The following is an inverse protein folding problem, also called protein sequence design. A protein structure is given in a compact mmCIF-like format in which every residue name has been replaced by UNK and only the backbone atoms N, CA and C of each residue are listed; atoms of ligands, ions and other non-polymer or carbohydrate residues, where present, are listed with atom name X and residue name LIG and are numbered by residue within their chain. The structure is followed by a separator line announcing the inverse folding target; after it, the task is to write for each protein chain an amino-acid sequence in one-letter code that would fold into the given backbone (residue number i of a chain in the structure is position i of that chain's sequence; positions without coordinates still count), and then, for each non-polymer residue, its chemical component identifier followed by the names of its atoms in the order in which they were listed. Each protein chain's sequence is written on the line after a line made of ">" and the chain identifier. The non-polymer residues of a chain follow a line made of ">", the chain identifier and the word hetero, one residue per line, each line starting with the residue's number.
data_IF_399010920516
#
_entry.id   IF_399010920516
#
_cell.length_a   1.000
_cell.length_b   1.000
_cell.length_c   1.000
_cell.angle_alpha   90.00
_cell.angle_beta   90.00
_cell.angle_gamma   90.00
#
_symmetry.space_group_name_H-M   'P 1'
#
loop_
_entity.id
_entity.type
_entity.pdbx_description
1 polymer ?
#
# COMPACT_ATOMS: atom_id res chain seq x y z
N UNK A 1 -81.77 -144.93 91.55
CA UNK A 1 -81.34 -145.82 90.29
C UNK A 1 -79.89 -145.66 90.57
N UNK A 2 -79.41 -146.30 91.94
CA UNK A 2 -78.52 -147.63 91.71
C UNK A 2 -77.05 -146.72 90.48
N UNK A 3 -75.82 -147.05 91.16
CA UNK A 3 -74.76 -148.10 92.12
C UNK A 3 -74.04 -147.27 92.51
N UNK A 4 -73.54 -147.57 94.13
CA UNK A 4 -72.89 -148.55 94.12
C UNK A 4 -71.63 -149.30 93.54
N UNK A 5 -70.83 -149.24 94.01
CA UNK A 5 -69.85 -150.98 94.04
C UNK A 5 -68.63 -150.36 92.86
N UNK A 6 -67.12 -150.67 93.30
CA UNK A 6 -66.31 -151.15 93.91
C UNK A 6 -65.04 -150.71 94.01
N UNK A 7 -64.39 -150.31 95.25
CA UNK A 7 -64.06 -151.22 96.21
C UNK A 7 -62.34 -151.51 95.35
N UNK A 8 -61.54 -151.58 96.11
CA UNK A 8 -60.11 -152.77 95.69
C UNK A 8 -59.06 -151.38 95.58
N UNK A 9 -58.03 -151.93 96.56
CA UNK A 9 -56.19 -151.35 96.28
C UNK A 9 -56.01 -150.61 96.32
N UNK A 10 -55.15 -150.12 97.37
CA UNK A 10 -54.56 -150.77 98.44
C UNK A 10 -53.31 -151.15 97.57
N UNK A 11 -51.65 -150.88 97.05
CA UNK A 11 -50.79 -151.53 97.70
C UNK A 11 -49.74 -151.15 96.97
N UNK A 12 -48.77 -151.07 98.15
CA UNK A 12 -47.00 -150.73 97.80
C UNK A 12 -46.71 -149.38 97.81
N UNK A 13 -45.82 -149.31 98.55
CA UNK A 13 -44.87 -149.79 99.35
C UNK A 13 -43.75 -148.63 99.94
N UNK A 14 -43.81 -149.57 101.42
CA UNK A 14 -42.48 -149.47 102.45
C UNK A 14 -41.55 -148.42 102.27
N UNK A 15 -41.42 -147.85 103.06
CA UNK A 15 -40.65 -148.16 104.34
C UNK A 15 -38.65 -148.12 103.82
N UNK A 16 -38.22 -147.73 103.97
CA UNK A 16 -36.86 -147.62 104.02
C UNK A 16 -36.37 -146.84 105.71
N UNK A 17 -35.66 -147.31 106.54
CA UNK A 17 -35.32 -146.99 107.97
C UNK A 17 -34.45 -145.79 108.13
N UNK A 18 -34.13 -144.97 108.62
CA UNK A 18 -33.06 -144.04 109.14
C UNK A 18 -32.87 -143.57 110.50
N UNK A 19 -32.56 -144.02 111.74
CA UNK A 19 -32.79 -143.67 113.18
C UNK A 19 -32.22 -142.82 113.40
N UNK A 20 -32.29 -141.80 113.73
CA UNK A 20 -31.87 -140.53 114.16
C UNK A 20 -32.29 -139.71 115.39
N UNK A 21 -31.87 -140.27 116.52
CA UNK A 21 -32.61 -139.49 117.74
C UNK A 21 -32.35 -137.88 117.65
N UNK A 22 -32.67 -137.31 117.79
CA UNK A 22 -32.47 -135.54 118.51
C UNK A 22 -33.97 -135.29 119.04
N UNK A 23 -33.64 -134.87 120.15
CA UNK A 23 -34.24 -134.32 121.08
C UNK A 23 -34.56 -132.73 120.74
N UNK A 24 -36.08 -132.33 120.82
CA UNK A 24 -36.69 -131.11 120.16
C UNK A 24 -37.55 -129.96 121.28
N UNK A 25 -36.78 -129.33 122.33
CA UNK A 25 -37.49 -128.61 123.77
C UNK A 25 -38.38 -127.37 122.49
N UNK A 26 -39.13 -127.49 122.84
CA UNK A 26 -40.23 -126.30 123.17
C UNK A 26 -40.60 -125.05 122.04
N UNK A 27 -41.77 -124.89 121.90
CA UNK A 27 -42.35 -123.76 122.25
C UNK A 27 -44.29 -123.68 121.99
N UNK A 28 -44.49 -122.54 123.25
CA UNK A 28 -45.94 -122.69 123.12
C UNK A 28 -46.69 -121.44 122.56
N UNK A 29 -47.69 -121.45 121.45
CA UNK A 29 -48.05 -119.84 120.88
C UNK A 29 -48.65 -119.03 121.26
N UNK A 30 -47.81 -118.71 121.88
CA UNK A 30 -48.47 -116.94 122.04
C UNK A 30 -48.63 -116.27 120.76
N UNK A 31 -49.79 -115.49 120.19
CA UNK A 31 -49.94 -114.80 118.61
C UNK A 31 -49.29 -113.57 119.28
N UNK A 32 -48.37 -113.10 118.78
CA UNK A 32 -47.57 -111.65 118.71
C UNK A 32 -49.25 -111.00 117.94
N UNK A 33 -49.44 -109.89 118.65
CA UNK A 33 -50.14 -108.66 118.23
C UNK A 33 -49.50 -107.70 116.92
N UNK A 34 -49.87 -107.92 115.52
CA UNK A 34 -48.48 -106.95 114.57
C UNK A 34 -49.53 -106.01 114.55
N UNK A 35 -49.11 -104.91 115.02
CA UNK A 35 -49.40 -103.55 114.38
C UNK A 35 -49.46 -103.38 113.40
N UNK A 36 -50.89 -102.89 113.40
CA UNK A 36 -51.29 -102.55 111.55
C UNK A 36 -50.68 -101.24 110.78
N UNK A 37 -50.37 -101.46 109.90
CA UNK A 37 -49.03 -100.23 108.84
C UNK A 37 -49.96 -99.30 109.05
N UNK A 38 -49.53 -97.67 109.46
CA UNK A 38 -49.89 -96.87 109.46
C UNK A 38 -50.93 -96.27 108.28
N UNK A 39 -51.74 -95.85 108.31
CA UNK A 39 -52.63 -95.70 107.81
C UNK A 39 -51.88 -94.17 106.57
N UNK A 40 -52.50 -94.33 105.21
CA UNK A 40 -51.73 -93.39 103.96
C UNK A 40 -52.50 -91.59 104.90
N UNK A 41 -51.57 -90.85 104.38
CA UNK A 41 -51.39 -89.15 104.59
C UNK A 41 -52.44 -88.84 103.65
N UNK A 42 -53.41 -88.16 104.14
CA UNK A 42 -54.57 -87.85 103.71
C UNK A 42 -53.66 -86.71 102.28
N UNK A 43 -53.85 -86.34 101.53
CA UNK A 43 -53.16 -84.97 101.26
C UNK A 43 -54.74 -84.38 100.46
N UNK A 44 -55.34 -83.18 100.66
CA UNK A 44 -55.91 -82.29 100.54
C UNK A 44 -55.92 -82.00 99.20
N UNK A 45 -56.36 -82.60 98.10
CA UNK A 45 -56.89 -82.04 96.81
C UNK A 45 -57.02 -80.53 96.60
N UNK A 46 -56.34 -79.87 95.85
CA UNK A 46 -56.47 -78.34 95.81
C UNK A 46 -57.96 -78.19 95.25
N UNK A 47 -58.61 -77.10 96.08
CA UNK A 47 -60.05 -77.16 96.16
C UNK A 47 -59.93 -75.36 95.78
N UNK A 48 -59.10 -74.66 94.95
CA UNK A 48 -58.90 -73.71 94.69
C UNK A 48 -59.77 -73.51 92.80
N UNK A 49 -60.32 -72.72 92.96
CA UNK A 49 -61.11 -72.29 90.83
C UNK A 49 -60.01 -71.33 90.31
N UNK A 50 -59.55 -71.61 89.80
CA UNK A 50 -58.50 -71.26 88.76
C UNK A 50 -59.65 -69.91 88.30
N UNK A 51 -59.18 -68.81 88.16
CA UNK A 51 -60.15 -67.83 87.17
C UNK A 51 -58.66 -67.17 86.47
N UNK A 52 -59.24 -67.56 85.30
CA UNK A 52 -58.18 -66.23 84.43
C UNK A 52 -58.89 -64.97 83.91
N UNK A 53 -58.64 -63.70 84.03
CA UNK A 53 -58.96 -62.64 83.54
C UNK A 53 -58.13 -62.16 82.48
N UNK A 54 -58.67 -62.01 80.86
CA UNK A 54 -57.99 -61.72 79.62
C UNK A 54 -58.46 -60.22 78.91
N UNK A 55 -57.57 -59.62 78.64
CA UNK A 55 -58.41 -57.95 78.45
C UNK A 55 -58.05 -58.67 76.40
N UNK A 56 -59.57 -58.26 76.01
CA UNK A 56 -59.35 -58.97 74.34
C UNK A 56 -59.13 -57.21 73.26
N UNK A 57 -58.50 -57.71 72.31
CA UNK A 57 -57.70 -56.91 71.95
C UNK A 57 -59.20 -55.63 71.46
N UNK A 58 -58.62 -54.52 71.99
CA UNK A 58 -59.67 -53.12 71.34
C UNK A 58 -60.62 -52.89 72.50
N UNK A 59 -60.25 -53.66 74.04
CA UNK A 59 -61.32 -53.76 75.00
C UNK A 59 -60.82 -52.32 75.67
N UNK A 60 -59.76 -51.83 76.18
CA UNK A 60 -58.89 -50.77 76.56
C UNK A 60 -58.44 -49.55 75.06
N UNK A 61 -59.09 -49.56 74.70
CA UNK A 61 -59.04 -48.21 73.16
C UNK A 61 -59.46 -47.02 73.75
N UNK A 62 -58.63 -45.75 73.68
CA UNK A 62 -58.91 -44.83 73.97
C UNK A 62 -58.88 -43.90 72.70
N UNK A 63 -59.57 -43.43 71.99
CA UNK A 63 -59.34 -42.83 70.97
C UNK A 63 -58.83 -41.20 71.21
N UNK A 64 -59.28 -40.41 72.48
CA UNK A 64 -58.64 -39.42 72.27
C UNK A 64 -57.05 -39.25 73.36
N UNK A 65 -56.67 -40.23 73.45
CA UNK A 65 -55.10 -40.50 73.43
C UNK A 65 -54.68 -40.97 72.55
N UNK A 66 -54.63 -42.32 71.63
CA UNK A 66 -54.63 -42.87 70.63
C UNK A 66 -54.22 -42.16 69.23
N UNK A 67 -55.28 -40.70 68.80
CA UNK A 67 -55.76 -39.68 67.75
C UNK A 67 -54.67 -38.71 68.32
N UNK A 68 -54.08 -37.74 69.21
CA UNK A 68 -53.05 -36.89 69.76
C UNK A 68 -52.26 -37.05 69.30
N UNK A 69 -51.00 -38.32 69.10
CA UNK A 69 -49.85 -38.30 68.01
C UNK A 69 -50.29 -38.07 66.42
N UNK A 70 -51.15 -38.50 66.19
CA UNK A 70 -51.55 -38.54 64.76
C UNK A 70 -51.71 -37.06 64.48
N UNK A 71 -52.87 -36.30 64.86
CA UNK A 71 -53.27 -35.21 64.55
C UNK A 71 -52.11 -34.24 65.13
N UNK A 72 -51.43 -34.26 66.05
CA UNK A 72 -49.64 -33.55 66.08
C UNK A 72 -49.08 -33.30 65.23
N UNK A 73 -48.84 -34.96 64.75
CA UNK A 73 -47.81 -34.77 63.54
C UNK A 73 -48.55 -35.04 62.04
N UNK A 74 -49.89 -34.77 61.67
CA UNK A 74 -50.37 -33.73 60.97
C UNK A 74 -50.56 -32.53 60.69
N UNK A 75 -50.90 -31.87 61.65
CA UNK A 75 -51.03 -30.90 62.43
C UNK A 75 -49.58 -29.83 61.96
N UNK A 76 -48.44 -30.73 62.76
CA UNK A 76 -47.06 -30.25 62.30
C UNK A 76 -46.38 -30.05 60.84
N UNK A 77 -46.29 -31.23 60.58
CA UNK A 77 -46.05 -31.07 59.00
C UNK A 77 -46.83 -30.55 58.08
N UNK A 78 -47.98 -30.08 58.05
CA UNK A 78 -49.26 -29.35 57.46
C UNK A 78 -48.50 -28.00 57.61
N UNK A 79 -47.83 -27.29 58.38
CA UNK A 79 -47.57 -26.27 58.68
C UNK A 79 -46.55 -26.12 58.71
N UNK A 80 -45.65 -26.45 58.65
CA UNK A 80 -43.72 -26.90 57.90
C UNK A 80 -43.97 -26.52 56.97
N UNK A 81 -44.92 -27.42 56.04
CA UNK A 81 -44.59 -27.29 54.88
C UNK A 81 -45.33 -26.13 54.42
N UNK A 82 -46.07 -26.01 55.03
CA UNK A 82 -46.89 -24.66 54.65
C UNK A 82 -46.13 -23.65 54.91
N UNK A 83 -45.09 -23.47 55.56
CA UNK A 83 -44.18 -22.09 55.74
C UNK A 83 -43.34 -22.39 54.99
N UNK A 84 -42.94 -23.83 54.78
CA UNK A 84 -41.37 -23.33 53.42
C UNK A 84 -42.10 -22.83 52.41
N UNK A 85 -42.93 -23.58 51.85
CA UNK A 85 -43.55 -23.16 50.21
C UNK A 85 -43.92 -21.35 50.67
N UNK A 86 -44.44 -20.73 51.59
CA UNK A 86 -44.24 -19.76 51.52
C UNK A 86 -43.06 -18.81 51.44
N UNK A 87 -42.28 -18.65 52.10
CA UNK A 87 -41.07 -18.60 52.28
C UNK A 87 -40.39 -18.80 50.62
N UNK A 88 -39.97 -19.98 50.49
CA UNK A 88 -39.74 -20.22 48.89
C UNK A 88 -40.10 -19.40 47.70
N UNK A 89 -41.82 -18.96 48.06
CA UNK A 89 -42.28 -18.07 46.79
C UNK A 89 -42.12 -16.46 47.45
N UNK A 90 -42.03 -16.20 48.56
CA UNK A 90 -41.48 -14.81 48.70
C UNK A 90 -39.92 -14.84 48.01
N UNK A 91 -38.91 -15.88 48.36
CA UNK A 91 -37.61 -15.44 47.71
C UNK A 91 -37.41 -15.61 46.39
N UNK A 92 -38.50 -16.34 45.86
CA UNK A 92 -38.79 -16.52 44.43
C UNK A 92 -39.04 -15.38 43.73
N UNK A 93 -40.39 -14.83 44.09
CA UNK A 93 -40.61 -13.58 44.16
C UNK A 93 -39.54 -12.25 44.05
N UNK A 94 -38.58 -12.50 45.34
CA UNK A 94 -37.38 -11.44 45.51
C UNK A 94 -35.86 -11.20 44.35
N UNK A 95 -36.06 -12.84 43.81
CA UNK A 95 -34.74 -12.80 42.91
C UNK A 95 -35.39 -12.58 41.23
N UNK A 96 -36.89 -12.69 41.34
CA UNK A 96 -37.89 -12.04 39.86
C UNK A 96 -37.18 -10.90 40.05
N UNK A 97 -37.95 -10.18 40.87
CA UNK A 97 -37.82 -8.93 41.12
C UNK A 97 -36.40 -7.57 40.99
N UNK A 98 -35.31 -8.69 41.51
CA UNK A 98 -33.75 -8.35 41.36
C UNK A 98 -33.64 -8.26 39.43
N UNK A 99 -33.58 -9.68 39.30
CA UNK A 99 -33.25 -10.05 38.00
C UNK A 99 -33.91 -8.81 36.69
N UNK A 100 -35.11 -8.30 37.02
CA UNK A 100 -35.60 -7.84 35.97
C UNK A 100 -35.16 -6.12 36.85
N UNK A 101 -34.68 -5.86 37.61
CA UNK A 101 -34.06 -4.65 37.55
C UNK A 101 -32.60 -4.77 37.03
N UNK A 102 -32.15 -5.69 36.92
CA UNK A 102 -31.24 -5.71 36.54
C UNK A 102 -30.67 -5.92 35.04
N UNK A 103 -31.81 -6.70 34.18
CA UNK A 103 -32.21 -6.70 32.76
C UNK A 103 -32.73 -5.65 32.25
N UNK A 104 -33.68 -4.48 33.30
CA UNK A 104 -33.50 -3.22 32.90
C UNK A 104 -31.98 -2.14 32.83
N UNK A 105 -31.58 -2.15 33.51
CA UNK A 105 -30.45 -1.74 33.72
C UNK A 105 -29.24 -2.04 32.70
N UNK A 106 -29.17 -3.01 32.75
CA UNK A 106 -28.32 -3.95 31.19
C UNK A 106 -28.92 -2.95 29.94
N UNK A 107 -30.12 -3.59 29.80
CA UNK A 107 -30.78 -3.02 28.32
C UNK A 107 -30.54 -1.34 28.38
N UNK A 108 -30.43 -0.66 29.20
CA UNK A 108 -30.49 0.73 29.19
C UNK A 108 -29.14 0.93 28.74
N UNK A 109 -27.88 0.32 29.65
CA UNK A 109 -26.65 0.33 29.59
C UNK A 109 -26.46 0.36 27.89
N UNK A 110 -26.75 -1.23 27.68
CA UNK A 110 -26.52 -1.55 26.23
C UNK A 110 -26.87 -0.35 25.38
N UNK A 111 -27.64 -0.08 25.03
CA UNK A 111 -28.10 1.19 24.36
C UNK A 111 -27.29 2.72 24.27
N UNK A 112 -26.87 2.73 25.52
CA UNK A 112 -26.41 3.87 25.72
C UNK A 112 -24.92 3.34 25.37
N UNK A 113 -24.42 2.12 24.88
CA UNK A 113 -23.17 1.82 24.37
C UNK A 113 -22.96 1.97 22.66
N UNK A 114 -23.97 1.71 22.34
CA UNK A 114 -24.49 1.80 21.01
C UNK A 114 -24.31 2.90 20.46
N UNK A 115 -25.42 4.03 21.46
CA UNK A 115 -25.07 5.02 21.12
C UNK A 115 -24.16 5.88 20.62
N UNK A 116 -23.40 5.75 22.09
CA UNK A 116 -21.77 6.19 21.96
C UNK A 116 -21.19 5.63 21.11
N UNK A 117 -20.84 4.35 20.60
CA UNK A 117 -20.00 3.83 19.79
C UNK A 117 -20.00 4.34 18.55
N UNK A 118 -21.27 4.76 17.91
CA UNK A 118 -22.01 4.95 16.73
C UNK A 118 -21.63 6.63 16.59
N UNK A 119 -21.63 6.95 17.49
CA UNK A 119 -20.66 8.81 17.92
C UNK A 119 -19.79 8.45 17.32
N UNK A 120 -19.00 7.95 18.07
CA UNK A 120 -17.29 7.46 17.71
C UNK A 120 -16.73 7.40 16.84
N UNK A 121 -17.83 6.28 16.19
CA UNK A 121 -17.40 6.11 14.91
C UNK A 121 -18.33 6.88 13.65
N UNK A 122 -18.19 7.74 13.78
CA UNK A 122 -18.86 9.01 12.96
C UNK A 122 -17.86 10.13 13.31
N UNK A 123 -16.93 10.25 14.64
CA UNK A 123 -16.12 10.97 14.60
C UNK A 123 -14.72 10.62 14.64
N UNK A 124 -14.58 9.56 13.88
CA UNK A 124 -13.41 8.67 13.78
C UNK A 124 -13.53 8.75 12.27
N UNK A 125 -14.40 8.29 11.17
CA UNK A 125 -14.16 8.50 9.91
C UNK A 125 -14.56 9.94 9.39
N UNK A 126 -14.96 11.30 10.02
CA UNK A 126 -14.34 12.36 9.90
C UNK A 126 -13.15 12.69 10.23
N UNK A 127 -12.26 12.44 11.57
CA UNK A 127 -11.13 12.99 11.82
C UNK A 127 -9.93 12.23 10.62
N UNK A 128 -10.25 11.01 10.38
CA UNK A 128 -9.37 10.21 8.96
C UNK A 128 -9.69 11.44 7.56
N UNK A 129 -11.07 11.42 7.46
CA UNK A 129 -10.94 11.92 6.26
C UNK A 129 -9.97 13.65 6.07
N UNK A 130 -10.40 14.14 7.55
CA UNK A 130 -9.56 15.43 7.74
C UNK A 130 -8.11 15.12 7.88
N UNK A 131 -7.68 13.80 8.13
CA UNK A 131 -6.23 13.99 8.31
C UNK A 131 -5.85 13.69 6.86
N UNK A 132 -6.70 12.58 5.92
CA UNK A 132 -6.06 12.86 4.68
C UNK A 132 -5.97 13.56 3.82
N UNK A 133 -7.04 14.58 3.84
CA UNK A 133 -7.17 15.86 2.93
C UNK A 133 -5.80 16.89 3.17
N UNK A 134 -5.38 16.50 4.78
CA UNK A 134 -4.52 17.86 5.01
C UNK A 134 -2.84 16.82 5.25
N UNK A 135 -2.95 15.75 4.72
CA UNK A 135 -1.91 15.09 4.20
C UNK A 135 -1.85 15.06 2.78
N UNK A 136 -3.13 14.97 1.92
CA UNK A 136 -2.46 15.46 0.61
C UNK A 136 -2.52 16.85 0.44
N UNK A 137 -2.82 18.10 1.15
CA UNK A 137 -2.69 19.26 0.69
C UNK A 137 -0.99 19.44 1.18
N UNK A 138 -0.71 19.29 2.14
CA UNK A 138 0.50 19.41 2.57
C UNK A 138 1.66 18.61 1.63
N UNK A 139 1.17 17.22 1.05
CA UNK A 139 2.26 17.13 -0.34
C UNK A 139 1.90 17.90 -1.16
N UNK A 140 0.92 18.48 -1.61
CA UNK A 140 1.26 19.36 -2.97
C UNK A 140 1.32 20.44 -2.35
N UNK A 141 1.41 21.30 -0.95
CA UNK A 141 2.16 22.44 -1.22
C UNK A 141 3.94 22.05 -0.92
N UNK A 142 4.35 20.57 -0.39
CA UNK A 142 5.91 20.44 -0.75
C UNK A 142 6.38 20.37 -2.45
N UNK A 143 5.07 19.68 -3.22
CA UNK A 143 5.46 19.79 -4.30
C UNK A 143 5.59 21.12 -5.23
N UNK A 144 4.81 22.21 -4.55
CA UNK A 144 4.77 23.63 -5.19
C UNK A 144 5.90 23.72 -4.60
N UNK A 145 6.14 24.23 -3.67
CA UNK A 145 7.16 24.56 -2.98
C UNK A 145 8.60 24.21 -4.06
N UNK A 146 9.13 22.95 -4.15
CA UNK A 146 10.18 22.54 -4.88
C UNK A 146 10.33 23.08 -6.27
N UNK A 147 8.63 22.89 -7.01
CA UNK A 147 8.88 23.75 -8.07
C UNK A 147 9.27 24.84 -8.38
N UNK A 148 8.95 25.72 -7.27
CA UNK A 148 8.94 27.58 -7.09
C UNK A 148 10.69 27.60 -6.58
N UNK A 149 11.13 26.44 -5.84
CA UNK A 149 12.70 26.46 -5.38
C UNK A 149 13.71 26.27 -6.72
N UNK A 150 13.12 25.14 -7.71
CA UNK A 150 13.81 24.97 -8.53
C UNK A 150 13.88 25.78 -9.73
N UNK A 151 12.71 26.67 -10.06
CA UNK A 151 12.33 27.62 -10.68
C UNK A 151 13.45 28.58 -10.55
N UNK A 152 13.63 29.24 -9.14
CA UNK A 152 13.98 30.20 -8.56
C UNK A 152 15.89 30.04 -8.40
N UNK A 153 15.99 28.46 -8.62
CA UNK A 153 17.63 28.34 -8.44
C UNK A 153 17.80 28.21 -10.20
N UNK A 154 17.17 27.80 -11.03
CA UNK A 154 17.42 27.78 -12.34
C UNK A 154 17.75 28.79 -12.83
N UNK A 155 17.08 30.03 -12.38
CA UNK A 155 16.85 31.54 -12.77
C UNK A 155 18.13 32.16 -12.47
N UNK A 156 18.43 32.40 -11.20
CA UNK A 156 19.76 32.52 -10.71
C UNK A 156 20.86 31.90 -11.11
N UNK A 157 20.84 30.63 -11.75
CA UNK A 157 22.19 30.09 -12.14
C UNK A 157 22.21 30.45 -13.47
N UNK A 158 21.18 30.87 -14.43
CA UNK A 158 21.59 30.99 -15.64
C UNK A 158 21.45 32.36 -15.93
N UNK A 159 21.17 33.49 -14.75
CA UNK A 159 21.29 34.61 -14.50
C UNK A 159 23.11 35.15 -14.69
N UNK A 160 23.53 34.42 -14.13
CA UNK A 160 25.27 34.56 -14.13
C UNK A 160 25.93 34.07 -15.41
N UNK A 161 25.37 32.04 -15.78
CA UNK A 161 25.80 31.74 -16.62
C UNK A 161 25.70 32.13 -17.83
N UNK A 162 25.07 32.85 -18.55
CA UNK A 162 24.28 33.39 -19.60
C UNK A 162 25.65 34.52 -20.00
N UNK A 163 25.51 35.57 -19.48
CA UNK A 163 26.74 36.47 -19.67
C UNK A 163 27.93 36.03 -19.57
N UNK A 164 28.26 35.00 -18.64
CA UNK A 164 29.92 34.43 -18.49
C UNK A 164 30.36 34.00 -19.79
N UNK A 165 29.02 32.80 -20.07
CA UNK A 165 29.84 32.20 -21.32
C UNK A 165 29.23 33.07 -22.84
N UNK A 166 29.01 34.18 -22.79
CA UNK A 166 28.23 35.29 -23.45
C UNK A 166 29.90 35.55 -24.19
N UNK A 167 30.30 36.23 -22.72
CA UNK A 167 31.92 36.69 -22.69
C UNK A 167 32.63 35.85 -22.90
N UNK A 168 32.99 34.44 -22.79
CA UNK A 168 34.03 33.67 -22.51
C UNK A 168 33.79 33.38 -24.39
N UNK A 169 32.59 32.91 -24.86
CA UNK A 169 32.56 33.23 -26.74
C UNK A 169 33.04 33.95 -27.00
N UNK A 170 32.83 35.08 -26.73
CA UNK A 170 33.08 36.84 -27.37
C UNK A 170 34.86 37.05 -27.45
N UNK A 171 35.36 36.43 -26.41
CA UNK A 171 37.31 36.43 -25.89
C UNK A 171 37.33 35.48 -26.80
N UNK A 172 36.76 34.10 -26.72
CA UNK A 172 37.62 33.29 -27.85
C UNK A 172 37.03 33.56 -29.47
N UNK A 173 36.49 34.59 -29.70
CA UNK A 173 36.28 35.22 -30.77
C UNK A 173 35.71 33.83 -31.94
N UNK A 174 34.76 33.55 -31.13
CA UNK A 174 33.13 33.12 -31.93
C UNK A 174 32.25 33.49 -32.28
N UNK A 175 31.77 34.78 -31.87
CA UNK A 175 30.93 35.89 -31.93
C UNK A 175 31.83 37.16 -33.00
N UNK A 176 31.91 36.81 -34.36
CA UNK A 176 32.53 37.95 -35.04
C UNK A 176 31.36 39.03 -35.69
N UNK A 177 31.93 40.48 -35.78
CA UNK A 177 31.13 41.53 -36.32
C UNK A 177 31.44 40.91 -37.96
N UNK A 178 29.59 40.89 -38.26
CA UNK A 178 29.66 40.44 -39.67
C UNK A 178 30.38 41.45 -41.07
N UNK A 179 30.22 42.70 -40.46
CA UNK A 179 30.83 44.03 -41.35
C UNK A 179 32.74 43.64 -41.27
N UNK A 180 33.16 43.48 -39.99
CA UNK A 180 34.53 42.90 -40.34
C UNK A 180 34.87 41.82 -40.66
N UNK A 181 34.31 40.65 -40.71
CA UNK A 181 34.59 39.48 -41.35
C UNK A 181 34.39 39.75 -43.24
N UNK A 182 33.32 40.43 -43.30
CA UNK A 182 32.83 41.13 -44.98
C UNK A 182 34.00 41.65 -45.48
N UNK A 183 34.86 42.62 -44.80
CA UNK A 183 35.48 43.45 -45.15
C UNK A 183 36.68 42.21 -45.18
N UNK A 184 37.30 41.95 -44.06
CA UNK A 184 38.91 40.38 -44.26
C UNK A 184 38.55 39.68 -45.63
N UNK A 185 37.21 39.06 -45.77
CA UNK A 185 36.76 37.88 -46.53
C UNK A 185 36.69 38.66 -47.88
N UNK A 186 35.56 39.49 -48.37
CA UNK A 186 35.58 39.53 -49.64
C UNK A 186 36.24 40.98 -49.98
N UNK A 187 36.65 42.26 -48.99
CA UNK A 187 37.03 43.15 -49.45
C UNK A 187 38.46 43.47 -49.67
N UNK A 188 39.33 43.16 -48.56
CA UNK A 188 40.53 42.71 -48.29
C UNK A 188 41.48 41.87 -49.79
N UNK A 189 40.53 40.73 -49.99
CA UNK A 189 41.10 40.50 -51.03
C UNK A 189 40.74 41.00 -52.60
N UNK A 190 39.59 41.21 -52.47
CA UNK A 190 39.48 42.11 -53.50
C UNK A 190 40.19 43.34 -54.04
N UNK A 191 40.26 44.04 -53.04
CA UNK A 191 41.58 45.58 -52.59
C UNK A 191 43.07 45.22 -52.94
N UNK A 192 43.35 43.88 -52.35
CA UNK A 192 44.75 43.56 -52.86
C UNK A 192 45.21 42.76 -54.30
N UNK A 193 44.11 42.02 -55.00
CA UNK A 193 43.59 41.56 -56.76
C UNK A 193 43.91 43.26 -57.21
N UNK A 194 43.08 43.93 -56.52
CA UNK A 194 43.08 45.32 -57.46
C UNK A 194 44.44 46.19 -58.05
N UNK A 195 44.94 46.33 -56.66
CA UNK A 195 46.54 46.73 -56.26
C UNK A 195 47.60 45.82 -57.59
N UNK A 196 47.28 44.53 -57.23
CA UNK A 196 48.15 43.76 -57.77
C UNK A 196 47.81 44.10 -59.44
N UNK A 197 46.70 44.08 -60.27
CA UNK A 197 46.67 44.35 -61.29
C UNK A 197 47.28 45.60 -61.68
N UNK A 198 46.82 46.67 -60.77
CA UNK A 198 47.40 48.22 -60.90
C UNK A 198 49.25 48.17 -61.27
N UNK A 199 49.73 47.29 -59.96
CA UNK A 199 50.76 46.78 -60.44
C UNK A 199 51.82 46.38 -61.50
N UNK A 200 50.97 45.47 -61.77
CA UNK A 200 51.52 44.41 -63.03
C UNK A 200 51.29 45.49 -64.52
N UNK A 201 49.99 46.31 -64.45
CA UNK A 201 49.52 46.91 -65.56
C UNK A 201 51.39 47.79 -65.69
N UNK A 202 51.53 48.32 -64.41
CA UNK A 202 52.95 49.47 -64.62
C UNK A 202 53.96 48.60 -64.96
N UNK A 203 54.04 47.64 -64.35
CA UNK A 203 55.32 46.63 -64.48
C UNK A 203 55.63 46.15 -65.76
N UNK A 204 54.02 46.01 -66.43
CA UNK A 204 53.98 45.57 -67.91
C UNK A 204 54.72 46.91 -68.73
N UNK A 205 53.90 48.17 -68.87
CA UNK A 205 54.32 49.31 -69.37
C UNK A 205 55.13 49.78 -69.36
N UNK A 206 56.32 49.31 -68.08
CA UNK A 206 57.39 49.68 -67.91
C UNK A 206 58.54 49.04 -68.51
N UNK A 207 57.92 47.30 -69.07
CA UNK A 207 58.92 46.68 -69.81
C UNK A 207 58.63 46.49 -71.29
N UNK A 208 57.40 47.05 -71.39
CA UNK A 208 57.29 47.48 -73.20
C UNK A 208 57.64 49.12 -73.38
N UNK A 209 58.20 49.93 -72.59
CA UNK A 209 58.80 50.97 -72.42
C UNK A 209 60.67 50.82 -72.78
N UNK A 210 60.98 49.81 -71.90
CA UNK A 210 62.24 49.12 -71.89
C UNK A 210 62.56 48.60 -73.17
N UNK A 211 61.83 47.84 -73.64
CA UNK A 211 61.74 46.59 -75.02
C UNK A 211 61.84 48.01 -76.40
N UNK A 212 60.90 48.92 -76.38
CA UNK A 212 60.70 50.28 -77.35
C UNK A 212 62.54 51.21 -77.23
N UNK A 213 63.01 51.46 -76.07
CA UNK A 213 64.01 52.20 -75.90
C UNK A 213 65.17 50.92 -76.04
N UNK A 214 65.09 49.44 -75.98
CA UNK A 214 66.05 48.56 -76.76
C UNK A 214 65.82 48.80 -77.99
N UNK A 215 64.57 48.69 -78.64
CA UNK A 215 64.85 48.14 -79.87
C UNK A 215 65.33 50.01 -80.97
N UNK A 216 64.94 51.16 -80.39
CA UNK A 216 65.43 52.13 -80.53
C UNK A 216 67.37 52.31 -80.28
N UNK A 217 67.54 51.82 -79.38
CA UNK A 217 68.51 51.44 -79.37
C UNK A 217 69.49 50.79 -80.31
N UNK A 218 69.08 49.62 -80.62
CA UNK A 218 69.36 49.13 -81.77
C UNK A 218 69.62 49.18 -82.68
N UNK A 219 68.37 49.97 -83.75
CA UNK A 219 68.51 50.34 -84.93
C UNK A 219 69.36 51.42 -84.82
N UNK A 220 69.68 52.25 -83.93
CA UNK A 220 71.05 53.54 -84.07
C UNK A 220 71.76 52.93 -84.25
N UNK A 221 72.32 51.48 -83.60
CA UNK A 221 73.52 50.81 -83.35
C UNK A 221 74.00 50.56 -84.83
N UNK A 222 72.44 49.40 -85.55
CA UNK A 222 72.58 49.29 -86.87
C UNK A 222 72.83 50.35 -87.90
N UNK A 223 72.25 51.41 -87.60
CA UNK A 223 72.31 52.87 -88.25
C UNK A 223 73.91 53.24 -88.60
N UNK A 224 74.52 53.58 -87.01
CA UNK A 224 75.78 53.54 -87.03
C UNK A 224 76.93 52.36 -87.89
N UNK A 225 76.67 51.37 -87.60
CA UNK A 225 77.03 49.95 -88.25
C UNK A 225 77.53 50.21 -90.00
N UNK A 226 76.17 50.53 -90.69
CA UNK A 226 75.89 50.91 -92.24
C UNK A 226 76.88 51.66 -92.27
N UNK A 227 76.77 53.26 -91.52
CA UNK A 227 77.41 54.32 -91.88
C UNK A 227 79.04 54.02 -91.42
N UNK A 228 79.64 53.16 -90.65
CA UNK A 228 80.58 52.82 -90.87
C UNK A 228 81.24 51.86 -91.73
N UNK A 229 80.55 51.17 -91.98
CA UNK A 229 80.49 50.51 -93.63
C UNK A 229 80.67 51.25 -94.70
N UNK A 230 79.86 52.16 -94.58
CA UNK A 230 79.70 52.96 -95.95
C UNK A 230 80.96 54.10 -95.72
N UNK A 231 81.66 54.45 -94.80
CA UNK A 231 82.86 55.07 -94.23
C UNK A 231 83.75 54.40 -94.82
N UNK A 232 84.30 52.63 -94.49
CA UNK A 232 85.23 52.11 -95.01
C UNK A 232 84.85 52.14 -96.15
N UNK A 233 83.86 51.89 -97.36
CA UNK A 233 84.21 52.00 -98.43
C UNK A 233 84.42 53.40 -99.40
N UNK A 234 84.62 54.34 -99.00
CA UNK A 234 85.08 55.71 -99.20
C UNK A 234 86.99 55.93 -98.92
N UNK A 235 87.15 55.29 -98.53
CA UNK A 235 88.65 54.89 -98.00
C UNK A 235 89.51 54.28 -98.87
N UNK A 236 88.59 53.46 -99.53
CA UNK A 236 89.81 52.71 -100.35
C UNK A 236 89.37 53.20 -102.22
N UNK A 237 89.23 54.76 -102.33
CA UNK A 237 88.87 55.00 -103.83
C UNK A 237 89.21 56.22 -103.97
N UNK A 238 90.67 56.99 -103.53
CA UNK A 238 90.72 58.63 -104.53
C UNK A 238 90.70 58.21 -106.23
N UNK A 239 90.93 59.10 -106.79
CA UNK A 239 91.37 60.80 -106.88
C UNK A 239 90.10 61.51 -108.02
N UNK A 240 89.74 62.61 -107.70
CA UNK A 240 90.37 63.70 -108.59
C UNK A 240 89.26 64.94 -108.52
N UNK A 241 89.95 65.84 -108.74
CA UNK A 241 89.77 67.16 -107.98
C UNK A 241 89.06 68.38 -108.27
N UNK A 242 88.59 69.36 -107.91
CA UNK A 242 88.26 71.17 -107.94
C UNK A 242 87.21 71.80 -108.62
N UNK A 243 86.67 72.34 -108.38
CA UNK A 243 86.48 73.17 -107.48
C UNK A 243 85.69 74.33 -107.21
N UNK A 244 85.22 75.25 -105.91
CA UNK A 244 84.92 76.72 -105.79
C UNK A 244 83.55 76.61 -105.40
N UNK A 245 83.20 76.42 -104.24
CA UNK A 245 82.97 77.67 -103.01
C UNK A 245 81.64 78.95 -103.47
N UNK A 246 80.84 78.60 -101.74
CA UNK A 246 79.93 79.47 -101.48
C UNK A 246 78.84 79.80 -101.76
N UNK A 247 78.26 79.20 -100.93
CA UNK A 247 76.93 80.03 -100.37
C UNK A 247 76.05 79.34 -99.16
N UNK A 248 75.19 80.42 -98.13
CA UNK A 248 74.72 79.37 -97.16
C UNK A 248 73.50 79.61 -97.36
N UNK A 249 72.49 78.49 -96.83
CA UNK A 249 71.20 78.67 -95.98
C UNK A 249 70.00 79.56 -96.72
N UNK A 250 69.45 78.89 -97.11
CA UNK A 250 67.67 79.13 -96.89
C UNK A 250 66.55 78.02 -96.51
N UNK A 251 65.85 77.96 -95.75
CA UNK A 251 64.50 77.77 -95.58
C UNK A 251 63.81 76.61 -96.48
N UNK A 252 62.90 75.85 -96.29
CA UNK A 252 61.73 75.86 -95.89
C UNK A 252 60.89 74.98 -94.95
N UNK A 253 60.17 75.46 -93.88
CA UNK A 253 58.86 75.95 -93.85
C UNK A 253 58.17 74.75 -94.35
N UNK A 254 57.28 74.05 -93.50
CA UNK A 254 55.95 74.45 -92.53
C UNK A 254 54.88 74.18 -93.80
N UNK A 255 53.79 73.00 -93.58
CA UNK A 255 52.51 73.36 -93.85
C UNK A 255 51.90 72.12 -92.98
N UNK A 256 51.11 72.83 -91.93
CA UNK A 256 49.71 71.82 -91.43
C UNK A 256 48.73 73.50 -90.74
N UNK A 257 47.93 73.63 -92.03
CA UNK A 257 46.81 73.89 -91.46
C UNK A 257 45.74 72.85 -91.80
N UNK A 258 44.64 72.61 -91.25
CA UNK A 258 43.47 72.56 -90.85
C UNK A 258 42.32 72.21 -92.30
N UNK A 259 41.90 70.74 -91.39
CA UNK A 259 40.79 70.33 -91.89
C UNK A 259 39.80 70.01 -90.50
N UNK A 260 38.65 70.65 -90.48
CA UNK A 260 37.63 70.44 -89.71
C UNK A 260 36.12 69.22 -90.19
N UNK A 261 35.41 68.82 -89.38
CA UNK A 261 34.42 68.04 -89.60
C UNK A 261 34.17 67.12 -89.90
N UNK A 262 33.78 65.94 -89.25
CA UNK A 262 32.35 65.08 -89.23
C UNK A 262 31.86 64.37 -88.20
N UNK A 263 31.04 64.77 -87.83
CA UNK A 263 30.06 63.79 -87.22
C UNK A 263 30.48 62.92 -85.52
N UNK A 264 29.17 62.28 -84.60
CA UNK A 264 27.71 63.25 -84.47
C UNK A 264 27.90 62.75 -82.91
N UNK A 265 26.62 63.49 -82.93
CA UNK A 265 26.32 63.60 -81.33
C UNK A 265 25.58 61.84 -80.93
N UNK A 266 25.45 62.04 -79.40
CA UNK A 266 24.22 60.64 -78.73
C UNK A 266 24.00 61.24 -77.55
N UNK A 267 23.31 62.20 -77.10
CA UNK A 267 22.49 62.44 -75.79
C UNK A 267 21.88 61.49 -75.49
N UNK A 268 21.57 60.92 -74.17
CA UNK A 268 20.71 60.29 -73.79
C UNK A 268 20.23 60.72 -72.50
N UNK A 269 18.83 61.19 -72.45
CA UNK A 269 18.11 61.60 -71.36
C UNK A 269 17.12 60.49 -71.09
N UNK A 270 17.45 60.19 -69.80
CA UNK A 270 15.99 59.59 -68.93
C UNK A 270 15.04 59.16 -69.93
N UNK A 271 14.50 58.28 -69.70
CA UNK A 271 12.65 57.80 -69.94
C UNK A 271 11.94 57.07 -68.69
N UNK A 272 11.12 57.37 -68.10
CA UNK A 272 10.31 56.91 -67.26
C UNK A 272 9.18 55.54 -67.44
N UNK A 273 8.84 54.88 -65.96
CA UNK A 273 7.74 54.52 -65.49
C UNK A 273 7.07 53.24 -66.50
N UNK A 274 6.79 52.27 -65.62
CA UNK A 274 5.16 51.41 -65.33
C UNK A 274 5.44 50.90 -64.42
N UNK A 275 4.89 50.71 -63.17
CA UNK A 275 3.60 50.94 -62.85
C UNK A 275 2.83 49.49 -62.33
N UNK A 276 2.87 48.69 -61.57
CA UNK A 276 1.80 47.71 -61.31
C UNK A 276 1.75 47.08 -60.01
N UNK A 277 0.43 48.24 -59.43
CA UNK A 277 -0.04 47.71 -58.23
C UNK A 277 -0.95 46.73 -57.90
N UNK A 278 -0.93 46.01 -56.92
CA UNK A 278 -1.97 44.62 -56.86
C UNK A 278 -2.12 44.88 -55.55
N UNK A 279 -3.31 45.64 -54.97
CA UNK A 279 -3.66 44.99 -53.40
C UNK A 279 -4.42 43.63 -53.40
N UNK A 280 -3.89 42.88 -52.21
CA UNK A 280 -4.89 41.83 -51.70
C UNK A 280 -4.62 42.17 -50.23
N UNK A 281 -6.09 42.04 -49.38
CA UNK A 281 -6.37 41.66 -47.98
C UNK A 281 -6.10 41.74 -46.76
N UNK A 282 -6.40 42.86 -46.25
CA UNK A 282 -6.95 42.33 -44.91
C UNK A 282 -6.54 41.05 -44.10
N UNK A 283 -6.15 41.07 -42.89
CA UNK A 283 -6.01 39.56 -41.52
C UNK A 283 -5.95 40.12 -40.80
N UNK A 284 -6.93 40.36 -40.01
CA UNK A 284 -7.48 40.74 -38.35
C UNK A 284 -6.68 39.49 -38.06
N UNK A 285 -5.91 39.03 -36.93
CA UNK A 285 -5.90 38.15 -35.83
C UNK A 285 -6.58 38.45 -34.59
N UNK A 286 -7.19 38.19 -34.17
CA UNK A 286 -8.29 38.08 -33.56
C UNK A 286 -7.57 37.84 -31.68
N UNK A 287 -8.01 38.31 -30.85
CA UNK A 287 -8.08 38.05 -29.54
C UNK A 287 -8.90 36.93 -29.18
N UNK A 288 -8.37 35.89 -28.54
CA UNK A 288 -8.89 34.75 -27.68
C UNK A 288 -8.56 34.54 -26.85
N UNK A 289 -9.36 35.62 -25.80
CA UNK A 289 -9.81 35.38 -24.37
C UNK A 289 -11.38 34.22 -24.41
N UNK A 290 -11.06 33.53 -24.27
CA UNK A 290 -12.60 32.67 -23.63
C UNK A 290 -12.19 31.90 -22.10
N UNK A 291 -12.89 32.34 -21.23
CA UNK A 291 -12.73 32.10 -20.28
C UNK A 291 -13.80 30.95 -20.03
N UNK A 292 -13.25 29.45 -19.57
CA UNK A 292 -14.18 28.67 -19.54
C UNK A 292 -13.98 28.61 -17.97
N UNK A 293 -15.24 29.18 -17.53
CA UNK A 293 -15.92 28.59 -16.08
C UNK A 293 -16.64 27.25 -16.42
N UNK A 294 -16.50 25.90 -15.78
CA UNK A 294 -17.31 25.21 -15.77
C UNK A 294 -18.08 24.92 -14.09
N UNK A 295 -19.09 25.29 -13.71
CA UNK A 295 -19.70 25.16 -12.51
C UNK A 295 -20.27 23.31 -12.81
N UNK A 296 -20.35 22.43 -11.93
CA UNK A 296 -21.20 21.08 -11.85
C UNK A 296 -20.95 21.56 -10.90
N UNK A 297 -22.41 21.68 -9.90
CA UNK A 297 -22.84 21.22 -8.32
C UNK A 297 -23.52 20.43 -8.84
N UNK A 298 -23.51 19.55 -7.77
CA UNK A 298 -24.74 18.62 -7.38
C UNK A 298 -24.73 17.00 -8.46
N UNK A 299 -24.98 16.14 -7.52
CA UNK A 299 -25.68 15.18 -7.57
C UNK A 299 -25.73 14.01 -5.74
N UNK A 300 -26.16 14.60 -4.56
CA UNK A 300 -26.27 13.41 -3.61
C UNK A 300 -27.36 13.05 -4.06
N UNK A 301 -27.92 11.87 -3.81
CA UNK A 301 -28.99 10.40 -3.59
C UNK A 301 -28.15 9.40 -4.28
N UNK A 302 -28.90 8.49 -3.61
CA UNK A 302 -29.00 6.98 -3.76
C UNK A 302 -27.87 6.43 -3.39
N UNK A 303 -27.87 5.84 -2.26
CA UNK A 303 -28.45 4.30 -2.17
C UNK A 303 -29.01 4.07 -0.27
N UNK A 304 -30.57 4.12 0.03
CA UNK A 304 -30.67 3.86 1.04
C UNK A 304 -31.58 2.89 0.83
N UNK A 305 -31.26 1.37 0.58
CA UNK A 305 -32.56 0.40 0.43
C UNK A 305 -32.05 -1.10 0.44
N UNK A 306 -32.36 -1.99 1.11
CA UNK A 306 -32.26 -3.18 1.23
C UNK A 306 -31.27 -4.38 1.70
N UNK A 307 -31.45 -4.64 3.35
CA UNK A 307 -31.63 -6.05 3.21
C UNK A 307 -32.11 -6.23 4.44
N UNK A 308 -33.36 -7.37 4.34
CA UNK A 308 -34.14 -8.04 5.24
C UNK A 308 -33.64 -8.60 6.56
#
# INVERSE_FOLDING_TARGET
>A
MTNLFYLIIIFNRQWINGDRIEEADVDVQTDAFLDRPPSPLFIPQSTGKDICTQIETGDLFDFDLEVKPIVETLVGKTVEQALIEVAEEEELAKIREQQREYEEIRNAELIELQRLEEQERRLRAEKERRMKQAQEALRLEQDAAQKIAARAFAKAYLQDLVPSVFNNLRENGYFYDPVENEIETSFMPWLMNKTMTHVNQLVLGRTILDSIIRDVVNQRIDDYDKLAEALKQTIEGGIDMGTSTGDIVHSSEQNIENLESNHGELNVTMDNNTNEGGEISNGALLNDETDEREEEQTNANEDAGGEQ
#
